data_IF_932894865137
#
_entry.id   IF_932894865137
#
_cell.length_a   1.000
_cell.length_b   1.000
_cell.length_c   1.000
_cell.angle_alpha   90.00
_cell.angle_beta   90.00
_cell.angle_gamma   90.00
#
_symmetry.space_group_name_H-M   'P 1'
#
loop_
_entity.id
_entity.type
_entity.pdbx_description
1 polymer ?
#
# COMPACT_ATOMS: atom_id res chain seq x y z
N UNK A 1 -27.49 60.33 66.59
CA UNK A 1 -26.24 60.05 66.10
C UNK A 1 -25.13 58.83 66.62
N UNK A 2 -25.20 58.01 66.72
CA UNK A 2 -24.31 56.99 67.50
C UNK A 2 -24.71 55.75 67.51
N UNK A 3 -25.00 54.60 66.52
CA UNK A 3 -25.98 53.38 66.25
C UNK A 3 -25.02 52.94 65.46
N UNK A 4 -23.78 53.05 64.64
CA UNK A 4 -23.13 52.33 63.67
C UNK A 4 -21.88 51.61 64.44
N UNK A 5 -21.82 51.96 65.77
CA UNK A 5 -20.37 51.47 65.86
C UNK A 5 -20.38 49.86 66.98
N UNK A 6 -21.83 48.98 66.42
CA UNK A 6 -21.47 47.90 67.41
C UNK A 6 -21.67 46.74 66.47
N UNK A 7 -21.51 46.54 65.60
CA UNK A 7 -21.62 45.30 64.42
C UNK A 7 -19.69 44.74 64.79
N UNK A 8 -20.21 43.22 65.33
CA UNK A 8 -18.95 42.63 65.52
C UNK A 8 -18.40 42.51 64.49
N UNK A 9 -16.83 43.13 63.92
CA UNK A 9 -16.11 42.93 62.99
C UNK A 9 -16.22 41.03 62.70
N UNK A 10 -16.49 40.54 61.69
CA UNK A 10 -16.44 38.89 61.03
C UNK A 10 -14.95 38.60 60.90
N UNK A 11 -14.69 37.43 61.62
CA UNK A 11 -13.12 37.08 61.30
C UNK A 11 -13.21 36.49 59.81
N UNK A 12 -12.00 37.11 59.37
CA UNK A 12 -11.87 37.10 58.02
C UNK A 12 -11.28 35.54 58.17
N UNK A 13 -11.35 34.61 57.61
CA UNK A 13 -10.56 33.08 57.46
C UNK A 13 -9.70 33.37 56.75
N UNK A 14 -8.30 32.42 57.26
CA UNK A 14 -6.84 32.36 56.98
C UNK A 14 -6.96 31.92 55.52
N UNK A 15 -5.92 32.92 54.52
CA UNK A 15 -6.08 32.95 53.12
C UNK A 15 -5.57 31.09 52.94
N UNK A 16 -6.07 30.13 52.31
CA UNK A 16 -5.22 28.82 52.11
C UNK A 16 -4.20 29.39 51.57
N UNK A 17 -3.25 28.09 52.23
CA UNK A 17 -2.15 28.26 51.84
C UNK A 17 -1.55 27.76 50.27
N UNK A 18 -1.46 28.43 49.83
CA UNK A 18 -1.08 27.33 48.22
C UNK A 18 0.12 26.90 48.38
N UNK A 19 -0.23 25.85 48.11
CA UNK A 19 0.65 24.37 47.38
C UNK A 19 1.09 24.46 46.31
N UNK A 20 2.85 24.80 46.37
CA UNK A 20 3.29 25.30 45.65
C UNK A 20 3.48 24.14 43.79
N UNK A 21 3.06 24.32 42.84
CA UNK A 21 2.52 23.87 41.89
C UNK A 21 3.88 23.39 41.07
N UNK A 22 4.38 21.96 41.09
CA UNK A 22 5.50 21.57 40.66
C UNK A 22 5.45 21.82 38.90
N UNK A 23 6.43 22.23 38.81
CA UNK A 23 6.58 23.02 36.86
C UNK A 23 6.49 21.29 36.58
N UNK A 24 5.92 21.26 35.59
CA UNK A 24 5.98 19.73 34.59
C UNK A 24 7.01 19.90 34.04
N UNK A 25 8.30 19.11 34.65
CA UNK A 25 9.07 18.75 33.04
C UNK A 25 9.07 17.99 32.03
N UNK A 26 9.04 18.33 31.07
CA UNK A 26 9.19 18.39 29.70
C UNK A 26 10.24 17.15 29.33
N UNK A 27 9.55 15.91 29.17
CA UNK A 27 10.59 14.93 28.96
C UNK A 27 11.11 14.51 27.45
N UNK A 28 9.96 15.05 27.00
CA UNK A 28 9.95 15.00 25.39
C UNK A 28 11.46 15.62 24.79
N UNK A 29 12.26 16.03 24.99
CA UNK A 29 12.90 16.64 24.33
C UNK A 29 14.17 15.70 23.31
N UNK A 30 14.30 14.62 23.63
CA UNK A 30 14.98 13.46 23.01
C UNK A 30 13.92 12.24 22.18
N UNK A 31 12.27 12.84 21.81
CA UNK A 31 12.01 12.20 21.43
C UNK A 31 11.63 13.10 20.24
N UNK A 32 11.30 12.43 18.57
CA UNK A 32 11.35 12.77 17.43
C UNK A 32 10.44 13.85 17.17
N UNK A 33 10.74 15.14 16.39
CA UNK A 33 9.72 15.80 15.95
C UNK A 33 8.69 15.15 14.97
N UNK A 34 6.98 15.82 15.41
CA UNK A 34 6.44 15.17 13.94
C UNK A 34 6.52 16.12 13.19
N UNK A 35 7.46 17.05 13.16
CA UNK A 35 7.43 17.74 11.94
C UNK A 35 8.84 17.85 10.99
N UNK A 36 9.85 16.57 11.72
CA UNK A 36 11.13 16.05 11.13
C UNK A 36 9.99 14.80 9.78
N UNK A 37 10.79 15.53 8.52
CA UNK A 37 10.63 14.69 7.21
C UNK A 37 11.10 13.01 7.51
N UNK A 38 9.93 12.16 7.41
CA UNK A 38 10.39 10.68 7.91
C UNK A 38 10.99 10.40 7.14
N UNK A 39 12.44 9.38 7.71
CA UNK A 39 13.63 9.16 7.04
C UNK A 39 13.19 7.76 6.18
N UNK A 40 13.51 7.95 5.59
CA UNK A 40 12.83 6.73 4.49
C UNK A 40 14.39 5.91 4.59
N UNK A 41 13.83 4.74 5.18
CA UNK A 41 14.98 4.28 5.27
C UNK A 41 14.92 3.27 3.63
N UNK A 42 15.61 3.74 2.57
CA UNK A 42 15.33 2.57 1.48
C UNK A 42 16.71 1.58 1.79
N UNK A 43 15.77 0.25 2.00
CA UNK A 43 16.73 -0.67 2.26
C UNK A 43 17.10 -0.99 0.50
N UNK A 44 18.49 -0.56 1.42
CA UNK A 44 20.12 -1.16 -0.35
C UNK A 44 19.54 -2.60 -0.99
N UNK A 45 18.85 -3.56 0.15
CA UNK A 45 18.45 -5.19 -0.58
C UNK A 45 17.22 -4.39 -1.76
N UNK A 46 16.36 -3.72 -1.37
CA UNK A 46 15.22 -3.61 -2.47
C UNK A 46 16.30 -2.89 -3.38
N UNK A 47 17.07 -2.24 -3.28
CA UNK A 47 17.43 -0.74 -4.52
C UNK A 47 18.62 -2.27 -5.05
N UNK A 48 19.22 -3.14 -4.75
CA UNK A 48 19.97 -4.00 -5.95
C UNK A 48 18.86 -5.18 -6.10
N UNK A 49 17.85 -5.33 -5.63
CA UNK A 49 16.56 -6.39 -6.82
C UNK A 49 16.34 -5.37 -7.34
N UNK A 50 16.03 -4.49 -7.33
CA UNK A 50 15.50 -3.24 -8.64
C UNK A 50 16.97 -3.09 -9.85
N UNK A 51 17.65 -3.34 -9.57
CA UNK A 51 18.64 -2.90 -10.48
C UNK A 51 19.54 -4.04 -11.35
N UNK A 52 18.64 -5.75 -11.27
CA UNK A 52 18.78 -6.64 -11.63
C UNK A 52 17.56 -7.42 -12.31
N UNK A 53 16.67 -6.97 -11.92
CA UNK A 53 14.96 -6.98 -12.78
C UNK A 53 14.93 -5.84 -14.20
N UNK A 54 14.73 -7.10 -15.20
CA UNK A 54 14.82 -6.43 -16.77
C UNK A 54 13.60 -6.65 -17.47
N UNK A 55 13.00 -6.27 -18.00
CA UNK A 55 11.69 -6.73 -18.52
C UNK A 55 12.12 -7.53 -20.06
N UNK A 56 11.72 -9.04 -20.30
CA UNK A 56 12.20 -9.86 -20.77
C UNK A 56 11.34 -9.30 -22.40
N UNK A 57 12.91 -9.04 -23.15
CA UNK A 57 12.50 -8.29 -24.12
C UNK A 57 13.21 -9.55 -25.60
N UNK A 58 13.29 -11.03 -24.82
CA UNK A 58 13.66 -11.79 -25.36
C UNK A 58 12.43 -12.74 -25.95
N UNK A 59 11.11 -12.87 -25.48
CA UNK A 59 10.12 -13.58 -26.10
C UNK A 59 9.65 -13.03 -27.29
N UNK A 60 8.83 -14.05 -27.56
CA UNK A 60 7.68 -13.42 -29.08
C UNK A 60 6.54 -13.03 -28.43
N UNK A 61 6.29 -11.72 -28.40
CA UNK A 61 4.80 -11.11 -27.91
C UNK A 61 3.64 -12.16 -28.10
N UNK A 62 3.04 -11.98 -26.82
CA UNK A 62 1.79 -12.89 -26.88
C UNK A 62 0.25 -12.11 -27.10
N UNK A 63 -0.62 -12.54 -27.89
CA UNK A 63 -1.77 -11.46 -28.29
C UNK A 63 -2.19 -10.66 -26.91
N UNK A 64 -2.37 -11.41 -25.53
CA UNK A 64 -3.15 -10.57 -24.34
C UNK A 64 -1.75 -9.48 -24.12
N UNK A 65 -0.67 -9.53 -24.38
CA UNK A 65 0.39 -8.05 -24.18
C UNK A 65 -0.11 -7.07 -25.21
N UNK A 66 -0.85 -6.79 -26.22
CA UNK A 66 -1.66 -5.61 -26.47
C UNK A 66 -2.28 -5.11 -25.75
N UNK A 67 -2.99 -5.50 -24.94
CA UNK A 67 -4.00 -5.19 -24.21
C UNK A 67 -3.40 -4.96 -22.84
N UNK A 68 -4.10 -3.64 -22.04
CA UNK A 68 -3.76 -3.47 -20.96
C UNK A 68 -4.59 -4.29 -19.71
N UNK A 69 -3.59 -4.70 -18.40
CA UNK A 69 -4.51 -5.86 -17.83
C UNK A 69 -5.71 -5.60 -17.09
N UNK A 70 -5.95 -4.14 -17.06
CA UNK A 70 -7.37 -3.62 -16.76
C UNK A 70 -8.27 -3.76 -17.37
N UNK A 71 -8.33 -4.06 -18.93
CA UNK A 71 -9.25 -4.37 -20.12
C UNK A 71 -9.85 -5.63 -19.85
N UNK A 72 -8.52 -6.41 -19.20
CA UNK A 72 -8.75 -8.08 -19.09
C UNK A 72 -9.80 -8.20 -18.13
N UNK A 73 -10.62 -9.09 -18.40
CA UNK A 73 -11.31 -9.92 -17.47
C UNK A 73 -11.14 -11.52 -17.77
N UNK A 74 -11.50 -12.16 -16.69
CA UNK A 74 -11.38 -13.32 -16.36
C UNK A 74 -12.82 -14.07 -16.02
N UNK A 75 -13.03 -15.07 -16.98
CA UNK A 75 -14.43 -15.86 -17.27
C UNK A 75 -14.34 -16.98 -16.78
N UNK A 76 -13.37 -17.58 -16.39
CA UNK A 76 -13.97 -19.07 -16.30
C UNK A 76 -11.80 -19.55 -16.22
N UNK A 77 -12.20 -21.04 -15.50
CA UNK A 77 -10.79 -22.04 -15.60
C UNK A 77 -11.08 -22.81 -16.09
N UNK A 78 -10.05 -23.57 -16.95
CA UNK A 78 -10.17 -25.08 -17.71
C UNK A 78 -9.04 -25.88 -17.08
N UNK A 79 -9.55 -27.17 -16.97
CA UNK A 79 -8.80 -27.85 -16.59
C UNK A 79 -9.08 -29.25 -16.92
N UNK A 80 -7.49 -30.01 -17.65
CA UNK A 80 -7.68 -31.39 -18.25
C UNK A 80 -6.13 -31.65 -18.30
N UNK A 81 -5.77 -33.15 -17.65
CA UNK A 81 -4.43 -33.83 -17.35
C UNK A 81 -4.11 -33.40 -16.28
N UNK A 82 -4.68 -32.43 -15.09
CA UNK A 82 -3.63 -31.46 -14.15
C UNK A 82 -3.15 -30.44 -14.74
N UNK A 83 -3.76 -29.98 -15.59
CA UNK A 83 -2.96 -28.81 -16.45
C UNK A 83 -4.26 -28.02 -16.07
N UNK A 84 -3.80 -26.39 -15.53
CA UNK A 84 -4.60 -25.42 -15.48
C UNK A 84 -4.68 -24.46 -16.51
N UNK A 85 -5.56 -23.82 -17.01
CA UNK A 85 -5.78 -22.65 -17.85
C UNK A 85 -6.61 -21.58 -17.14
N UNK A 86 -6.83 -20.52 -17.37
CA UNK A 86 -7.30 -19.29 -17.08
C UNK A 86 -7.98 -18.82 -18.78
N UNK A 87 -9.17 -19.10 -18.58
CA UNK A 87 -10.12 -18.47 -19.79
C UNK A 87 -10.38 -16.72 -19.25
N UNK A 88 -9.63 -15.76 -20.29
CA UNK A 88 -9.46 -14.38 -20.32
C UNK A 88 -10.25 -13.64 -21.57
N UNK A 89 -11.06 -12.79 -21.28
CA UNK A 89 -11.82 -12.12 -22.36
C UNK A 89 -11.21 -11.09 -22.58
N UNK A 90 -10.89 -10.43 -23.96
CA UNK A 90 -10.29 -9.31 -23.89
C UNK A 90 -11.72 -7.83 -24.33
N UNK A 91 -10.69 -7.09 -24.58
CA UNK A 91 -11.90 -5.79 -24.81
C UNK A 91 -12.86 -5.67 -26.44
N UNK A 92 -12.40 -6.81 -27.40
CA UNK A 92 -12.70 -7.15 -28.63
C UNK A 92 -13.84 -8.10 -28.46
N UNK A 93 -14.02 -9.03 -27.22
CA UNK A 93 -14.93 -10.20 -26.58
C UNK A 93 -14.23 -11.45 -27.04
N UNK A 94 -12.94 -11.50 -27.69
CA UNK A 94 -12.64 -12.86 -27.81
C UNK A 94 -11.49 -13.05 -26.96
N UNK A 95 -11.89 -14.84 -26.56
CA UNK A 95 -11.75 -15.24 -25.41
C UNK A 95 -10.43 -16.30 -25.64
N UNK A 96 -9.09 -15.82 -24.84
CA UNK A 96 -8.00 -16.43 -25.30
C UNK A 96 -7.53 -17.58 -23.65
N UNK A 97 -7.31 -18.48 -24.28
CA UNK A 97 -6.19 -19.61 -23.03
C UNK A 97 -5.49 -19.15 -22.78
N UNK A 98 -4.89 -19.33 -21.10
CA UNK A 98 -3.54 -18.94 -20.65
C UNK A 98 -3.25 -19.82 -19.89
N UNK A 99 -1.77 -19.81 -19.60
CA UNK A 99 -1.15 -20.83 -18.72
C UNK A 99 -0.14 -20.30 -17.81
N UNK A 100 0.13 -20.66 -16.85
CA UNK A 100 1.15 -20.53 -15.50
C UNK A 100 2.52 -20.20 -16.72
N UNK A 101 3.10 -19.23 -16.60
CA UNK A 101 4.28 -18.78 -17.73
C UNK A 101 4.22 -17.88 -18.56
N UNK A 102 2.93 -17.72 -18.79
CA UNK A 102 2.33 -16.57 -20.06
C UNK A 102 2.61 -15.27 -19.22
N UNK A 103 2.40 -14.59 -20.37
CA UNK A 103 2.58 -12.67 -20.37
C UNK A 103 1.50 -12.26 -20.82
N UNK A 104 1.11 -11.56 -20.34
CA UNK A 104 -0.56 -10.55 -20.41
C UNK A 104 -0.09 -9.19 -19.97
N UNK A 105 -0.80 -8.16 -20.53
CA UNK A 105 -0.57 -6.68 -20.48
C UNK A 105 0.53 -6.18 -20.77
N UNK A 106 0.20 -4.78 -20.85
CA UNK A 106 1.66 -3.83 -21.21
C UNK A 106 2.89 -4.01 -20.74
N UNK A 107 2.44 -4.66 -19.48
CA UNK A 107 3.61 -4.09 -18.52
C UNK A 107 4.18 -5.67 -18.55
N UNK A 108 4.67 -6.44 -19.19
CA UNK A 108 5.09 -7.41 -19.28
C UNK A 108 4.82 -8.66 -17.54
N UNK A 109 3.24 -8.49 -17.71
CA UNK A 109 2.73 -9.37 -16.73
C UNK A 109 2.71 -11.02 -16.90
N UNK A 110 3.62 -11.28 -16.12
CA UNK A 110 3.94 -12.55 -15.75
C UNK A 110 3.39 -13.50 -15.13
N UNK A 111 2.17 -14.63 -15.62
CA UNK A 111 1.29 -15.37 -14.62
C UNK A 111 2.84 -16.18 -14.05
N UNK A 112 1.85 -16.15 -12.71
CA UNK A 112 2.44 -16.95 -11.32
C UNK A 112 1.73 -18.19 -10.99
N UNK A 113 0.15 -17.57 -11.04
CA UNK A 113 -0.73 -18.94 -10.41
C UNK A 113 -2.16 -18.49 -11.20
N UNK A 114 -2.58 -19.72 -11.52
CA UNK A 114 -3.85 -19.22 -11.78
C UNK A 114 -5.05 -20.34 -10.94
N UNK A 115 -5.81 -19.74 -9.88
CA UNK A 115 -6.97 -19.91 -9.53
C UNK A 115 -8.20 -20.08 -9.74
N UNK A 116 -9.06 -20.44 -9.34
CA UNK A 116 -10.57 -20.63 -9.40
C UNK A 116 -10.95 -19.00 -10.06
N UNK A 117 -10.54 -18.37 -8.43
CA UNK A 117 -11.08 -16.98 -8.18
C UNK A 117 -10.40 -15.67 -8.98
N UNK A 118 -9.06 -16.51 -9.91
CA UNK A 118 -8.41 -15.16 -10.32
C UNK A 118 -7.54 -15.73 -10.83
N UNK A 119 -6.39 -14.67 -10.96
CA UNK A 119 -4.91 -14.85 -12.02
C UNK A 119 -4.30 -14.11 -11.42
N UNK A 120 -3.37 -14.63 -10.61
CA UNK A 120 -1.89 -13.40 -10.05
C UNK A 120 -1.18 -13.64 -11.34
N UNK A 121 -0.72 -12.59 -11.11
CA UNK A 121 0.76 -11.93 -12.29
C UNK A 121 1.38 -10.86 -11.46
N UNK A 122 2.86 -11.19 -12.12
CA UNK A 122 3.75 -10.40 -11.74
C UNK A 122 4.23 -8.87 -12.85
N UNK A 123 3.72 -8.00 -12.67
CA UNK A 123 3.97 -6.63 -13.89
C UNK A 123 5.81 -6.31 -13.64
N UNK A 124 6.29 -6.05 -14.55
CA UNK A 124 7.19 -5.30 -14.36
C UNK A 124 7.32 -3.74 -14.97
N UNK A 125 7.08 -2.47 -13.85
CA UNK A 125 7.40 -1.39 -14.24
C UNK A 125 8.39 -0.34 -13.81
N UNK A 126 8.29 0.71 -14.68
CA UNK A 126 9.79 1.06 -14.06
C UNK A 126 9.50 2.22 -13.26
N UNK A 127 10.78 2.02 -12.51
CA UNK A 127 10.57 2.84 -10.84
C UNK A 127 10.68 4.81 -11.31
N UNK A 128 10.43 4.86 -12.79
CA UNK A 128 10.79 6.13 -13.18
C UNK A 128 12.53 7.23 -12.95
N UNK A 129 12.98 6.18 -12.38
CA UNK A 129 14.89 6.92 -12.62
C UNK A 129 15.69 5.67 -12.84
N UNK A 130 15.00 5.05 -13.88
CA UNK A 130 16.41 4.05 -15.13
C UNK A 130 16.15 2.66 -14.25
N UNK A 131 15.54 2.52 -13.22
CA UNK A 131 15.17 0.91 -12.83
C UNK A 131 13.84 0.57 -13.38
N UNK A 132 13.56 -1.10 -12.66
CA UNK A 132 12.48 -1.28 -12.89
C UNK A 132 11.63 -2.28 -11.43
N UNK A 133 10.63 -2.65 -11.16
CA UNK A 133 10.02 -2.85 -10.01
C UNK A 133 8.89 -3.56 -10.44
N UNK A 134 9.15 -5.28 -9.85
CA UNK A 134 7.89 -6.21 -9.59
C UNK A 134 6.76 -5.49 -8.84
N UNK A 135 5.68 -5.52 -10.06
CA UNK A 135 4.59 -4.97 -9.43
C UNK A 135 3.13 -6.61 -9.34
N UNK A 136 3.09 -6.80 -8.04
CA UNK A 136 2.30 -7.82 -8.07
C UNK A 136 0.33 -7.26 -8.58
N UNK A 137 -0.32 -7.93 -9.16
CA UNK A 137 -1.49 -8.06 -9.75
C UNK A 137 -2.10 -9.39 -9.79
N UNK A 138 -3.76 -9.14 -9.60
CA UNK A 138 -4.45 -10.01 -9.67
C UNK A 138 -5.81 -9.95 -10.43
N UNK A 139 -6.07 -10.80 -11.31
CA UNK A 139 -7.52 -10.92 -12.26
C UNK A 139 -8.35 -11.39 -11.74
N UNK A 140 -9.43 -10.79 -10.77
CA UNK A 140 -10.49 -11.42 -10.46
C UNK A 140 -11.28 -11.92 -11.90
N UNK A 141 -12.17 -13.08 -10.78
CA UNK A 141 -13.17 -13.90 -12.24
C UNK A 141 -14.45 -13.10 -11.58
N UNK A 142 -14.96 -12.48 -12.89
CA UNK A 142 -16.48 -11.66 -13.04
C UNK A 142 -17.09 -13.11 -12.63
N UNK A 143 -17.83 -12.79 -11.27
CA UNK A 143 -18.66 -13.33 -10.78
C UNK A 143 -20.60 -12.94 -11.86
#
# INVERSE_FOLDING_TARGET
>A
MAEVAAKPRGTIPAIPEFEAYEPYKYGAANRRSPFEPPVVIVDRAQNQVRTLIRPPTDHVKQPLELFNIGSLTMVGTLARNQTYWGLIVDQEGVVHRVQIGDYMGTQWGKIKRIRESGIDLEEIVSDGVGGWLPRPRTIEMLR
#
